data_IF_127471258656
#
_entry.id   IF_127471258656
#
_cell.length_a   1.000
_cell.length_b   1.000
_cell.length_c   1.000
_cell.angle_alpha   90.00
_cell.angle_beta   90.00
_cell.angle_gamma   90.00
#
_symmetry.space_group_name_H-M   'P 1'
#
loop_
_entity.id
_entity.type
_entity.pdbx_description
1 polymer ?
#
# COMPACT_ATOMS: atom_id res chain seq x y z
N UNK A 1 -14.85 -21.39 20.86
CA UNK A 1 -13.43 -21.05 21.25
C UNK A 1 -12.96 -19.79 20.97
N UNK A 2 -12.69 -18.94 22.54
CA UNK A 2 -12.77 -17.62 22.10
C UNK A 2 -11.06 -17.38 22.60
N UNK A 3 -10.29 -18.27 21.71
CA UNK A 3 -8.46 -17.81 22.06
C UNK A 3 -8.39 -17.03 20.72
N UNK A 4 -8.77 -17.43 20.17
CA UNK A 4 -8.13 -16.69 18.43
C UNK A 4 -8.49 -14.94 18.69
N UNK A 5 -7.60 -14.32 19.21
CA UNK A 5 -7.55 -12.66 18.97
C UNK A 5 -7.33 -12.42 17.59
N UNK A 6 -8.58 -11.70 16.43
CA UNK A 6 -8.31 -12.03 14.91
C UNK A 6 -8.07 -10.70 15.02
N UNK A 7 -7.21 -9.83 14.56
CA UNK A 7 -6.39 -8.67 14.08
C UNK A 7 -7.63 -7.68 13.74
N UNK A 8 -7.48 -6.05 14.21
CA UNK A 8 -8.70 -5.23 13.84
C UNK A 8 -9.04 -5.15 12.11
N UNK A 9 -7.63 -5.31 11.97
CA UNK A 9 -7.52 -4.93 9.66
C UNK A 9 -8.01 -6.09 9.76
N UNK A 10 -8.08 -7.44 9.73
CA UNK A 10 -8.49 -8.88 9.30
C UNK A 10 -9.72 -8.75 9.64
N UNK A 11 -10.31 -8.56 11.19
CA UNK A 11 -11.80 -8.80 11.91
C UNK A 11 -12.34 -7.51 10.75
N UNK A 12 -11.94 -6.45 10.37
CA UNK A 12 -13.07 -5.21 9.39
C UNK A 12 -12.96 -6.24 8.19
N UNK A 13 -11.68 -6.44 7.40
CA UNK A 13 -12.18 -6.93 6.21
C UNK A 13 -13.05 -8.54 6.35
N UNK A 14 -13.09 -9.25 7.26
CA UNK A 14 -13.73 -10.54 7.42
C UNK A 14 -15.32 -10.19 7.47
N UNK A 15 -15.60 -8.72 8.41
CA UNK A 15 -17.05 -8.64 8.70
C UNK A 15 -17.46 -7.94 6.88
N UNK A 16 -16.82 -7.15 6.23
CA UNK A 16 -16.89 -6.49 4.98
C UNK A 16 -17.03 -7.85 4.25
N UNK A 17 -16.60 -9.13 4.38
CA UNK A 17 -16.84 -10.20 3.25
C UNK A 17 -17.87 -10.47 3.24
N UNK A 18 -18.56 -11.01 5.12
CA UNK A 18 -19.46 -11.40 5.46
C UNK A 18 -20.77 -10.45 5.18
N UNK A 19 -20.79 -9.22 5.51
CA UNK A 19 -21.86 -8.55 5.06
C UNK A 19 -21.91 -7.95 3.74
N UNK A 20 -21.60 -7.86 2.45
CA UNK A 20 -21.63 -7.81 1.28
C UNK A 20 -21.33 -8.19 0.45
N UNK A 21 -20.86 -9.94 0.84
CA UNK A 21 -21.02 -11.12 -0.18
C UNK A 21 -21.67 -12.34 0.50
N UNK A 22 -21.71 -12.68 1.75
CA UNK A 22 -21.80 -14.33 2.05
C UNK A 22 -23.30 -14.00 2.96
N UNK A 23 -23.71 -12.60 3.73
CA UNK A 23 -25.41 -12.72 3.89
C UNK A 23 -26.21 -12.21 2.75
N UNK A 24 -25.99 -11.85 1.82
CA UNK A 24 -27.32 -11.72 0.64
C UNK A 24 -27.38 -12.96 0.60
N UNK A 25 -26.28 -13.83 0.49
CA UNK A 25 -26.24 -15.25 -0.64
C UNK A 25 -27.05 -16.06 0.28
N UNK A 26 -26.12 -16.46 1.37
CA UNK A 26 -26.59 -17.77 2.45
C UNK A 26 -26.80 -17.66 3.65
N UNK A 27 -27.34 -15.96 4.16
CA UNK A 27 -27.96 -15.90 5.71
C UNK A 27 -29.16 -15.76 5.42
N UNK A 28 -30.28 -16.18 4.66
CA UNK A 28 -31.56 -17.05 5.25
C UNK A 28 -31.59 -18.23 4.75
N UNK A 29 -30.39 -19.21 4.56
CA UNK A 29 -30.61 -20.85 4.64
C UNK A 29 -29.76 -20.98 5.77
N UNK A 30 -30.31 -22.46 6.20
CA UNK A 30 -29.79 -23.09 7.06
C UNK A 30 -28.70 -23.50 6.31
N UNK A 31 -27.60 -23.91 7.86
CA UNK A 31 -26.66 -23.81 7.59
C UNK A 31 -26.48 -25.75 6.88
N UNK A 32 -27.01 -26.71 7.58
CA UNK A 32 -27.25 -28.17 6.96
C UNK A 32 -27.85 -27.86 5.64
N UNK A 33 -28.66 -27.28 5.26
CA UNK A 33 -29.08 -27.35 3.39
C UNK A 33 -28.08 -26.42 2.15
N UNK A 34 -26.91 -25.75 3.06
CA UNK A 34 -25.83 -25.40 2.19
C UNK A 34 -25.42 -26.18 1.20
N UNK A 35 -25.30 -26.30 0.17
CA UNK A 35 -24.57 -27.72 -0.76
C UNK A 35 -23.51 -27.66 -1.63
N UNK A 36 -22.65 -27.81 -1.98
CA UNK A 36 -21.73 -27.87 -2.98
C UNK A 36 -22.19 -27.24 -4.26
N UNK A 37 -23.38 -27.02 -4.55
CA UNK A 37 -23.76 -26.30 -5.88
C UNK A 37 -24.05 -24.90 -5.65
N UNK A 38 -24.52 -24.59 -4.43
CA UNK A 38 -24.86 -23.36 -3.70
C UNK A 38 -23.62 -22.32 -3.89
N UNK A 39 -22.34 -23.07 -3.43
CA UNK A 39 -20.84 -22.80 -3.34
C UNK A 39 -20.52 -21.83 -4.78
N UNK A 40 -20.83 -23.02 -5.54
CA UNK A 40 -20.29 -23.21 -7.30
C UNK A 40 -20.88 -21.92 -7.74
N UNK A 41 -22.14 -21.92 -7.31
CA UNK A 41 -23.30 -20.90 -8.01
C UNK A 41 -22.62 -19.61 -7.64
N UNK A 42 -22.41 -19.22 -6.55
CA UNK A 42 -22.06 -17.98 -5.72
C UNK A 42 -20.56 -17.79 -6.36
N UNK A 43 -19.72 -18.67 -6.51
CA UNK A 43 -18.65 -18.37 -6.82
C UNK A 43 -18.67 -17.55 -8.76
N UNK A 44 -19.40 -18.55 -9.25
CA UNK A 44 -19.57 -17.90 -10.81
C UNK A 44 -20.33 -17.12 -10.73
N UNK A 45 -21.56 -16.51 -10.17
CA UNK A 45 -22.67 -14.85 -9.80
C UNK A 45 -21.30 -14.37 -9.66
N UNK A 46 -20.07 -14.29 -8.41
CA UNK A 46 -19.47 -12.69 -8.57
C UNK A 46 -18.34 -13.02 -9.36
N UNK A 47 -17.91 -13.86 -10.03
CA UNK A 47 -16.78 -13.64 -11.20
C UNK A 47 -17.95 -13.20 -12.46
N UNK A 48 -19.09 -13.53 -12.70
CA UNK A 48 -19.97 -12.61 -13.77
C UNK A 48 -20.15 -11.46 -13.26
N UNK A 49 -20.34 -10.78 -11.98
CA UNK A 49 -20.19 -9.40 -11.45
C UNK A 49 -18.67 -8.96 -11.97
N UNK A 50 -17.80 -9.27 -12.07
CA UNK A 50 -16.37 -8.59 -12.47
C UNK A 50 -15.86 -8.52 -11.25
N UNK A 51 -16.47 -9.46 -9.80
CA UNK A 51 -15.15 -9.52 -8.91
C UNK A 51 -14.19 -9.89 -8.74
N UNK A 52 -13.35 -9.07 -8.23
CA UNK A 52 -11.48 -9.55 -8.95
C UNK A 52 -11.51 -11.30 -8.13
N UNK A 53 -10.59 -12.21 -8.36
CA UNK A 53 -10.35 -13.17 -8.30
C UNK A 53 -9.78 -13.44 -6.93
N UNK A 54 -8.97 -12.75 -6.71
CA UNK A 54 -8.39 -12.18 -4.88
C UNK A 54 -9.43 -12.02 -3.64
N UNK A 55 -10.68 -11.47 -4.14
CA UNK A 55 -11.72 -11.08 -3.31
C UNK A 55 -12.60 -12.25 -3.05
N UNK A 56 -12.71 -13.12 -4.18
CA UNK A 56 -13.68 -14.31 -4.77
C UNK A 56 -12.99 -15.47 -3.46
N UNK A 57 -11.53 -15.63 -3.81
CA UNK A 57 -10.80 -16.25 -2.75
C UNK A 57 -11.06 -16.19 -1.36
N UNK A 58 -10.63 -14.74 -0.92
CA UNK A 58 -10.97 -14.49 0.52
C UNK A 58 -12.69 -14.87 1.06
N UNK A 59 -13.71 -14.77 -0.45
CA UNK A 59 -14.92 -14.54 0.16
C UNK A 59 -15.28 -16.36 0.77
N UNK A 60 -14.05 -17.59 -0.33
CA UNK A 60 -14.35 -18.77 -0.04
C UNK A 60 -13.35 -19.27 0.88
N UNK A 61 -12.11 -18.52 1.35
CA UNK A 61 -11.30 -18.71 2.66
C UNK A 61 -12.35 -18.58 4.15
N UNK A 62 -12.95 -17.46 3.98
CA UNK A 62 -13.95 -16.83 4.86
C UNK A 62 -15.08 -17.84 5.38
N UNK A 63 -15.91 -18.37 4.49
CA UNK A 63 -16.87 -19.14 4.23
C UNK A 63 -16.44 -20.72 4.50
N UNK A 64 -15.54 -21.37 4.04
CA UNK A 64 -14.41 -22.21 4.49
C UNK A 64 -13.99 -22.38 5.70
N UNK A 65 -14.00 -21.45 5.98
CA UNK A 65 -13.31 -21.13 8.17
C UNK A 65 -14.66 -21.63 9.19
N UNK A 66 -15.94 -20.62 8.10
CA UNK A 66 -17.38 -21.07 8.77
C UNK A 66 -17.89 -22.38 8.59
N UNK A 67 -17.69 -22.57 7.81
CA UNK A 67 -18.12 -24.80 7.79
C UNK A 67 -17.45 -25.23 8.41
N UNK A 68 -15.89 -25.22 8.04
CA UNK A 68 -14.82 -25.91 8.67
C UNK A 68 -14.75 -26.08 10.26
N UNK A 69 -15.82 -25.06 10.88
CA UNK A 69 -16.06 -24.53 12.50
C UNK A 69 -17.22 -25.55 12.94
N UNK A 70 -18.34 -25.47 11.90
CA UNK A 70 -19.75 -25.92 11.51
C UNK A 70 -19.55 -27.19 11.99
N UNK A 71 -18.25 -28.54 10.92
CA UNK A 71 -18.31 -29.46 10.66
C UNK A 71 -17.60 -29.99 12.26
N UNK A 72 -16.78 -29.29 12.69
CA UNK A 72 -15.99 -29.78 13.96
C UNK A 72 -17.19 -29.80 15.00
N UNK A 73 -17.72 -28.92 15.24
CA UNK A 73 -19.34 -28.93 16.13
C UNK A 73 -20.15 -29.22 15.79
N UNK A 74 -20.27 -30.36 14.58
CA UNK A 74 -20.96 -31.62 14.20
C UNK A 74 -22.41 -30.43 14.07
N UNK A 75 -22.40 -29.35 13.66
CA UNK A 75 -23.84 -28.74 12.95
C UNK A 75 -24.05 -29.12 11.36
N UNK A 76 -22.95 -29.43 11.01
CA UNK A 76 -23.03 -29.97 9.36
C UNK A 76 -22.52 -31.26 9.28
N UNK A 77 -23.25 -32.21 8.61
CA UNK A 77 -22.11 -33.89 7.92
C UNK A 77 -21.19 -33.58 7.05
N UNK A 78 -21.25 -32.69 6.49
CA UNK A 78 -20.66 -32.29 4.76
C UNK A 78 -19.83 -30.86 4.55
N UNK A 79 -18.97 -30.64 4.32
CA UNK A 79 -18.29 -29.31 3.75
C UNK A 79 -18.79 -29.05 3.05
N UNK A 80 -19.95 -28.03 2.85
CA UNK A 80 -19.97 -27.13 1.17
C UNK A 80 -18.68 -27.10 0.67
N UNK A 81 -17.50 -26.26 0.81
CA UNK A 81 -16.85 -25.65 0.06
C UNK A 81 -15.83 -26.49 -0.71
N UNK A 82 -15.62 -28.11 0.29
CA UNK A 82 -14.84 -29.07 -0.56
C UNK A 82 -15.46 -29.18 -1.81
N UNK A 83 -14.13 -29.33 -2.75
CA UNK A 83 -14.22 -29.75 -3.80
C UNK A 83 -14.19 -28.46 -4.95
N UNK A 84 -14.82 -27.50 -4.14
CA UNK A 84 -14.91 -26.35 -4.80
C UNK A 84 -13.97 -25.50 -6.01
N UNK A 85 -13.75 -24.94 -7.16
CA UNK A 85 -12.55 -23.89 -7.72
C UNK A 85 -12.87 -23.20 -7.51
N UNK A 86 -12.02 -21.81 -7.56
CA UNK A 86 -12.08 -20.50 -7.64
C UNK A 86 -11.36 -20.09 -9.27
N UNK A 87 -11.63 -19.11 -9.37
CA UNK A 87 -10.75 -18.35 -10.69
C UNK A 87 -9.25 -18.52 -10.33
N UNK A 88 -8.77 -19.02 -11.76
CA UNK A 88 -7.27 -18.58 -11.76
C UNK A 88 -6.97 -17.28 -11.86
N UNK A 89 -6.41 -16.62 -11.07
CA UNK A 89 -5.84 -15.25 -10.95
C UNK A 89 -4.57 -15.56 -12.32
N UNK A 90 -4.31 -14.95 -13.08
CA UNK A 90 -3.29 -14.39 -14.26
C UNK A 90 -2.21 -13.73 -13.05
N UNK A 91 -0.93 -14.58 -13.28
CA UNK A 91 0.12 -14.04 -12.55
C UNK A 91 0.33 -12.82 -13.29
N UNK A 92 0.42 -11.14 -12.93
CA UNK A 92 0.80 -9.82 -13.66
C UNK A 92 2.97 -9.77 -13.61
N UNK A 93 3.22 -9.96 -14.26
CA UNK A 93 5.19 -10.01 -14.49
C UNK A 93 4.90 -8.78 -13.44
N UNK A 94 5.75 -8.86 -12.28
CA UNK A 94 5.98 -7.77 -11.63
C UNK A 94 6.94 -6.76 -12.11
N UNK A 95 6.57 -5.45 -12.32
CA UNK A 95 7.39 -4.13 -12.73
C UNK A 95 8.19 -3.22 -12.12
N UNK A 96 9.22 -3.77 -11.81
CA UNK A 96 10.04 -2.86 -10.63
C UNK A 96 10.24 -1.41 -11.44
N UNK A 97 10.51 -0.98 -10.08
CA UNK A 97 10.54 0.78 -10.48
C UNK A 97 12.41 0.81 -10.98
N UNK A 98 12.48 1.28 -12.26
CA UNK A 98 14.35 1.29 -12.22
C UNK A 98 14.74 2.71 -11.49
N UNK A 99 16.16 2.61 -11.42
CA UNK A 99 16.51 3.84 -10.79
C UNK A 99 16.44 5.15 -11.37
N UNK A 100 16.54 5.59 -12.99
CA UNK A 100 16.04 6.91 -13.56
C UNK A 100 14.58 7.29 -13.18
N UNK A 101 13.94 6.11 -13.57
CA UNK A 101 12.14 6.40 -13.10
C UNK A 101 12.37 7.04 -11.36
N UNK A 102 13.06 6.43 -10.49
CA UNK A 102 13.14 7.28 -8.91
C UNK A 102 13.64 8.89 -9.01
N UNK A 103 14.72 8.62 -9.24
CA UNK A 103 15.57 9.95 -10.00
C UNK A 103 14.31 11.27 -10.07
N UNK A 104 13.52 10.73 -11.85
CA UNK A 104 12.79 11.78 -11.77
C UNK A 104 11.40 11.74 -11.25
N UNK A 105 11.34 11.05 -10.29
CA UNK A 105 10.17 11.08 -9.13
C UNK A 105 10.85 12.08 -8.61
N UNK A 106 11.78 11.55 -7.71
CA UNK A 106 12.59 12.45 -6.46
C UNK A 106 12.14 13.90 -7.04
N UNK A 107 12.91 14.05 -8.56
CA UNK A 107 12.72 15.56 -9.10
C UNK A 107 11.30 16.37 -8.98
N UNK A 108 10.44 15.58 -8.95
CA UNK A 108 8.92 16.37 -8.90
C UNK A 108 8.21 16.15 -7.88
N UNK A 109 8.60 15.46 -6.70
CA UNK A 109 7.78 15.45 -5.73
C UNK A 109 7.68 16.95 -5.02
N UNK A 110 6.84 17.33 -4.30
CA UNK A 110 6.67 18.71 -3.60
C UNK A 110 7.19 18.86 -2.58
N UNK A 111 8.20 19.25 -2.43
CA UNK A 111 8.64 19.80 -0.83
C UNK A 111 9.76 18.74 -0.12
N UNK A 112 10.52 18.60 0.83
CA UNK A 112 11.39 17.89 1.03
C UNK A 112 11.00 16.50 1.87
N UNK A 113 9.99 17.00 3.18
CA UNK A 113 9.09 15.67 3.14
C UNK A 113 8.68 14.78 2.79
N UNK A 114 7.88 15.04 1.18
CA UNK A 114 7.68 13.69 0.30
C UNK A 114 8.89 13.33 -0.31
N UNK A 115 9.70 14.04 -0.42
CA UNK A 115 11.24 13.42 -1.00
C UNK A 115 11.96 12.65 -0.43
N UNK A 116 12.20 13.27 0.99
CA UNK A 116 12.56 12.03 2.03
C UNK A 116 11.58 10.28 2.49
N UNK A 117 10.47 11.05 2.48
CA UNK A 117 9.57 9.83 2.93
C UNK A 117 9.67 8.20 1.82
N UNK A 118 10.05 9.16 0.09
CA UNK A 118 9.97 8.11 -1.00
C UNK A 118 11.49 7.49 -0.83
N UNK A 119 12.47 8.26 -0.75
CA UNK A 119 13.86 8.08 -0.67
C UNK A 119 13.75 6.98 0.30
N UNK A 120 13.73 7.24 1.94
CA UNK A 120 13.55 6.17 2.80
C UNK A 120 12.68 5.07 2.90
N UNK A 121 11.67 5.00 1.51
CA UNK A 121 11.08 4.02 1.94
C UNK A 121 11.75 2.75 0.82
N UNK A 122 12.21 3.37 -0.67
CA UNK A 122 12.93 2.73 -1.11
C UNK A 122 14.69 2.42 -0.76
N UNK A 123 15.06 3.17 -0.04
CA UNK A 123 16.44 2.77 0.42
C UNK A 123 16.38 1.66 1.79
N UNK A 124 14.98 1.92 2.93
CA UNK A 124 15.15 0.55 4.02
C UNK A 124 13.97 -0.33 3.06
N UNK A 125 13.47 -0.30 2.58
CA UNK A 125 12.32 -1.34 1.92
C UNK A 125 11.01 -1.76 3.17
N UNK A 126 11.17 -0.71 3.80
CA UNK A 126 9.51 -0.87 4.68
C UNK A 126 8.50 -0.60 4.52
N UNK A 127 7.35 -1.86 5.24
CA UNK A 127 6.24 -1.07 4.59
C UNK A 127 5.31 -0.31 4.73
N UNK A 128 4.69 -0.03 4.51
CA UNK A 128 3.94 1.66 4.40
C UNK A 128 3.73 1.81 5.65
N UNK A 129 3.06 1.07 6.62
CA UNK A 129 2.77 1.13 8.15
C UNK A 129 3.45 1.01 9.04
N UNK A 130 4.99 0.77 8.43
CA UNK A 130 5.92 1.14 9.51
C UNK A 130 6.28 2.40 8.81
N UNK A 131 6.67 2.53 7.90
CA UNK A 131 7.30 4.12 7.20
C UNK A 131 6.52 5.33 7.85
N UNK A 132 5.19 4.77 7.72
CA UNK A 132 4.24 6.35 8.22
C UNK A 132 4.50 6.25 10.39
N UNK A 133 4.77 4.93 10.60
CA UNK A 133 5.10 5.36 12.26
C UNK A 133 6.45 5.05 12.35
N UNK A 134 7.41 5.79 11.91
CA UNK A 134 8.63 5.86 12.47
C UNK A 134 8.88 7.33 12.97
N UNK A 135 9.34 7.69 13.44
CA UNK A 135 9.51 8.42 14.66
C UNK A 135 11.00 9.14 14.60
N UNK A 136 11.23 10.50 14.53
CA UNK A 136 12.68 10.82 14.40
C UNK A 136 13.85 10.35 15.24
N UNK A 137 13.59 9.69 16.88
CA UNK A 137 14.43 8.90 17.71
C UNK A 137 14.65 7.41 17.31
N UNK A 138 13.92 7.03 16.02
CA UNK A 138 14.38 6.36 15.51
C UNK A 138 15.76 5.82 14.70
N UNK A 139 16.04 6.70 14.09
CA UNK A 139 17.37 6.97 13.32
C UNK A 139 18.50 7.67 14.05
N UNK A 140 19.44 6.63 14.18
CA UNK A 140 20.65 7.25 14.95
C UNK A 140 21.79 7.71 13.83
N UNK A 141 22.28 9.38 14.61
CA UNK A 141 23.14 9.82 13.70
C UNK A 141 24.62 8.84 13.02
N UNK A 142 24.83 8.58 14.16
CA UNK A 142 26.12 8.28 14.50
C UNK A 142 26.42 6.64 13.68
N UNK A 143 25.63 5.62 13.91
CA UNK A 143 25.69 4.23 13.24
C UNK A 143 24.62 4.38 11.71
N UNK A 144 24.11 5.42 11.54
CA UNK A 144 23.33 5.37 10.67
C UNK A 144 22.42 4.06 10.26
N UNK A 145 21.74 3.66 11.52
CA UNK A 145 20.94 2.73 11.90
C UNK A 145 19.50 3.61 11.51
N UNK A 146 18.12 2.92 11.02
CA UNK A 146 17.34 3.01 11.43
C UNK A 146 16.64 1.67 11.80
N UNK A 147 16.07 2.09 13.05
CA UNK A 147 15.05 1.00 13.90
C UNK A 147 13.70 0.99 13.78
N UNK A 148 13.32 -0.02 12.79
CA UNK A 148 11.63 -0.54 13.03
C UNK A 148 11.02 -1.66 13.83
N UNK A 149 10.31 -1.02 15.03
CA UNK A 149 9.95 -1.30 15.62
C UNK A 149 8.43 -1.31 15.60
N UNK A 150 8.17 -0.48 15.42
CA UNK A 150 6.56 -0.11 15.14
C UNK A 150 5.84 -0.30 13.99
N UNK A 151 4.77 -0.46 13.96
CA UNK A 151 4.04 -0.38 12.63
C UNK A 151 2.60 -0.26 13.21
N UNK A 152 1.70 1.21 11.60
CA UNK A 152 0.21 1.78 11.90
C UNK A 152 -0.69 1.05 11.13
N UNK A 153 -1.65 0.64 11.65
CA UNK A 153 -2.95 -0.15 10.91
C UNK A 153 -3.89 1.08 10.92
N UNK A 154 -3.89 1.38 9.42
CA UNK A 154 -5.63 2.44 9.06
C UNK A 154 -6.63 1.50 9.46
N UNK A 155 -7.50 1.39 10.47
CA UNK A 155 -9.03 0.90 10.48
C UNK A 155 -9.85 1.93 11.05
N UNK A 156 -11.62 1.21 10.20
CA UNK A 156 -12.24 1.96 10.50
C UNK A 156 -12.77 2.27 12.10
N UNK A 157 -13.05 3.54 12.78
CA UNK A 157 -13.38 3.56 14.43
C UNK A 157 -14.12 2.57 15.25
N UNK A 158 -15.26 1.82 14.11
CA UNK A 158 -15.72 0.61 14.46
C UNK A 158 -15.19 -0.56 15.04
N UNK A 159 -13.48 -0.91 14.25
CA UNK A 159 -12.75 -1.54 14.87
C UNK A 159 -11.68 -1.38 15.24
N UNK A 160 -11.64 -0.07 15.76
CA UNK A 160 -10.55 0.53 16.63
C UNK A 160 -10.83 0.29 18.17
N UNK A 161 -9.98 0.15 18.82
CA UNK A 161 -10.24 -0.52 20.46
C UNK A 161 -10.33 0.93 21.17
N UNK A 162 -9.87 2.47 20.67
CA UNK A 162 -10.52 3.40 21.42
C UNK A 162 -11.41 4.08 20.54
N UNK A 163 -11.84 3.84 19.22
CA UNK A 163 -12.23 4.50 18.61
C UNK A 163 -11.75 5.80 17.43
N UNK A 164 -10.52 5.38 18.00
CA UNK A 164 -9.48 6.18 16.78
C UNK A 164 -9.27 5.56 15.26
N UNK A 165 -8.92 5.81 14.32
CA UNK A 165 -8.43 5.58 13.36
C UNK A 165 -6.95 4.73 13.35
N UNK A 166 -5.64 4.55 13.58
CA UNK A 166 -4.73 4.63 13.14
C UNK A 166 -4.13 3.52 14.56
N UNK A 167 -4.33 2.70 14.54
CA UNK A 167 -3.64 1.66 15.50
C UNK A 167 -2.28 1.00 15.38
N UNK A 168 -1.75 2.16 16.15
CA UNK A 168 0.07 1.42 16.04
C UNK A 168 -0.04 -0.20 16.87
N UNK A 169 0.51 -0.86 16.70
CA UNK A 169 1.06 -2.33 16.78
C UNK A 169 2.51 -1.71 17.23
N UNK A 170 2.91 -2.29 18.37
CA UNK A 170 4.02 -2.56 18.98
C UNK A 170 4.13 -4.13 17.81
N UNK A 171 5.61 -4.48 17.32
CA UNK A 171 5.79 -5.83 17.08
C UNK A 171 6.28 -6.50 18.66
N UNK A 172 5.05 -7.71 19.32
CA UNK A 172 5.45 -8.45 20.27
C UNK A 172 4.99 -9.86 19.66
N UNK A 173 6.01 -11.07 20.76
CA UNK A 173 5.90 -12.22 20.65
C UNK A 173 6.85 -12.78 19.74
N UNK A 174 8.38 -12.87 20.08
CA UNK A 174 9.23 -13.49 19.66
C UNK A 174 10.13 -13.01 17.97
N UNK A 175 9.44 -12.20 18.17
CA UNK A 175 10.50 -11.39 16.49
C UNK A 175 11.17 -9.96 17.09
N UNK A 176 12.15 -10.13 16.85
CA UNK A 176 12.75 -8.80 17.06
C UNK A 176 12.41 -7.87 16.15
N UNK A 177 12.32 -6.62 16.82
CA UNK A 177 12.67 -5.35 15.65
C UNK A 177 14.12 -4.97 14.86
N UNK A 178 13.69 -4.93 13.72
CA UNK A 178 15.01 -4.55 12.64
C UNK A 178 15.68 -3.38 12.74
N UNK A 179 17.17 -3.48 12.76
CA UNK A 179 17.90 -2.75 12.17
C UNK A 179 18.41 -2.64 10.84
N UNK A 180 18.21 -1.29 10.03
CA UNK A 180 18.50 -1.59 8.99
C UNK A 180 19.84 -0.57 8.68
N UNK A 181 20.92 -0.54 8.09
CA UNK A 181 21.71 0.25 7.88
C UNK A 181 21.50 0.99 6.48
N UNK A 182 21.61 2.36 6.93
CA UNK A 182 21.12 3.53 5.33
C UNK A 182 22.83 3.95 4.87
N UNK A 183 22.79 4.69 4.03
CA UNK A 183 23.72 5.69 3.73
C UNK A 183 23.64 6.71 4.55
N UNK A 184 24.83 7.10 4.74
CA UNK A 184 24.90 8.02 5.45
C UNK A 184 24.26 9.87 4.88
N UNK A 185 24.21 10.08 3.39
CA UNK A 185 23.65 10.82 3.09
C UNK A 185 22.31 11.21 3.24
N UNK A 186 21.34 9.61 3.30
CA UNK A 186 20.14 9.57 3.33
C UNK A 186 19.63 10.27 5.13
N UNK A 187 20.44 9.73 6.08
CA UNK A 187 20.29 9.94 6.82
C UNK A 187 21.05 11.34 7.51
N UNK A 188 21.82 11.72 7.15
CA UNK A 188 22.01 13.11 7.17
C UNK A 188 20.63 14.13 6.26
N UNK A 189 20.24 14.06 5.88
CA UNK A 189 18.97 14.79 4.96
C UNK A 189 17.78 14.55 5.83
N UNK A 190 17.81 13.56 6.61
CA UNK A 190 16.96 13.39 7.54
C UNK A 190 16.69 13.90 8.72
N UNK A 191 18.14 13.47 9.13
CA UNK A 191 18.69 14.74 10.24
C UNK A 191 18.02 15.95 10.22
N UNK A 192 18.57 16.29 9.18
CA UNK A 192 18.50 18.14 9.10
C UNK A 192 17.20 18.67 8.58
N UNK A 193 16.07 17.53 8.18
CA UNK A 193 15.05 18.07 8.09
C UNK A 193 14.46 17.71 9.37
N UNK A 194 14.38 17.06 10.22
CA UNK A 194 13.99 16.82 11.77
C UNK A 194 14.09 18.16 12.16
N UNK A 195 15.46 18.62 12.25
CA UNK A 195 15.88 19.57 13.25
C UNK A 195 15.34 21.23 12.39
N UNK A 196 15.01 20.86 11.37
CA UNK A 196 14.44 22.22 9.99
C UNK A 196 12.98 22.25 10.61
N UNK A 197 11.95 21.04 10.78
CA UNK A 197 10.84 20.98 11.43
C UNK A 197 10.54 20.71 13.03
N UNK A 198 11.47 21.08 13.88
CA UNK A 198 11.58 21.16 14.89
C UNK A 198 11.02 19.97 15.68
N UNK A 199 11.31 18.70 15.19
CA UNK A 199 10.51 17.12 15.44
C UNK A 199 11.31 16.81 16.87
N UNK A 200 10.64 16.34 17.90
CA UNK A 200 10.76 15.80 19.07
C UNK A 200 11.51 14.49 18.66
N UNK A 201 12.17 13.78 19.75
CA UNK A 201 12.23 12.08 19.67
C UNK A 201 11.45 11.22 19.37
N UNK A 202 9.94 11.61 19.71
CA UNK A 202 8.88 10.78 19.63
C UNK A 202 7.71 11.38 18.50
N UNK A 203 8.17 12.48 17.82
CA UNK A 203 7.42 12.98 16.74
C UNK A 203 7.55 12.17 15.76
N UNK A 204 6.40 11.93 15.19
CA UNK A 204 6.12 10.94 13.74
C UNK A 204 7.18 12.32 12.59
N UNK A 205 8.31 11.35 12.07
CA UNK A 205 8.85 11.58 11.36
C UNK A 205 8.22 12.40 10.06
N UNK A 206 7.00 11.79 9.25
CA UNK A 206 6.47 12.24 8.16
C UNK A 206 4.87 12.62 9.16
N UNK A 207 4.70 13.54 9.61
CA UNK A 207 3.44 13.98 9.86
C UNK A 207 2.15 14.33 8.80
N UNK A 208 1.14 14.16 9.44
CA UNK A 208 0.19 14.66 8.36
C UNK A 208 -0.03 16.07 8.07
N UNK A 209 0.54 16.55 7.18
CA UNK A 209 0.21 18.13 7.06
C UNK A 209 -0.93 19.23 8.09
N UNK A 210 -0.92 20.14 8.82
CA UNK A 210 -2.21 20.52 9.59
C UNK A 210 -2.41 22.14 8.40
N UNK A 211 -2.07 21.94 6.85
CA UNK A 211 -2.13 22.39 5.88
C UNK A 211 -2.14 21.78 4.63
N UNK A 212 -3.07 20.77 4.72
CA UNK A 212 -2.32 19.48 3.15
C UNK A 212 -2.87 20.28 1.89
N UNK A 213 -1.67 20.36 1.09
CA UNK A 213 -1.94 21.46 -0.48
C UNK A 213 -3.00 21.12 -1.14
N UNK A 214 -3.32 22.36 -1.51
CA UNK A 214 -4.99 22.22 -2.00
C UNK A 214 -4.06 21.26 -3.44
N UNK A 215 -4.52 20.61 -4.24
CA UNK A 215 -5.29 20.07 -5.26
C UNK A 215 -5.50 20.48 -6.33
N UNK A 216 -4.37 20.97 -7.10
CA UNK A 216 -4.85 21.80 -8.29
C UNK A 216 -5.70 20.80 -9.29
N UNK A 217 -6.45 22.17 -9.88
CA UNK A 217 -8.02 21.79 -10.24
C UNK A 217 -7.32 21.51 -11.56
N UNK A 218 -8.35 20.17 -12.24
CA UNK A 218 -7.92 19.89 -13.93
C UNK A 218 -8.36 20.67 -14.74
N UNK A 219 -7.18 20.62 -15.48
CA UNK A 219 -7.46 22.06 -16.88
C UNK A 219 -8.81 21.92 -17.43
N UNK A 220 -9.61 22.37 -18.00
CA UNK A 220 -10.84 22.31 -18.71
C UNK A 220 -10.34 23.50 -19.42
N UNK A 221 -10.69 22.73 -20.91
CA UNK A 221 -10.64 23.96 -22.32
C UNK A 221 -11.59 25.34 -22.33
N UNK A 222 -11.62 26.64 -22.05
CA UNK A 222 -12.68 27.30 -21.88
C UNK A 222 -13.31 27.41 -23.17
N UNK A 223 -14.50 27.35 -23.10
CA UNK A 223 -15.54 27.28 -24.56
C UNK A 223 -15.71 26.01 -25.54
N UNK A 224 -15.30 25.04 -24.96
CA UNK A 224 -15.45 24.03 -25.65
C UNK A 224 -15.91 22.87 -24.65
N UNK A 225 -17.29 22.97 -24.98
CA UNK A 225 -18.28 21.73 -24.82
C UNK A 225 -18.74 20.58 -25.40
N UNK A 226 -17.95 19.27 -24.90
CA UNK A 226 -18.42 17.99 -26.08
C UNK A 226 -19.66 17.45 -26.36
N UNK A 227 -19.78 17.04 -27.78
CA UNK A 227 -21.16 16.87 -27.98
C UNK A 227 -21.67 16.06 -27.08
N UNK A 228 -23.10 16.17 -26.69
CA UNK A 228 -24.03 15.67 -25.76
C UNK A 228 -23.65 15.96 -24.34
N UNK A 229 -22.87 17.40 -23.81
CA UNK A 229 -23.08 17.80 -22.53
C UNK A 229 -23.46 18.95 -22.45
N UNK A 230 -24.21 19.18 -21.33
CA UNK A 230 -25.16 20.75 -21.35
C UNK A 230 -23.89 21.78 -20.99
N UNK A 231 -24.61 23.26 -21.14
CA UNK A 231 -23.89 24.22 -20.42
C UNK A 231 -24.12 24.53 -18.97
N UNK A 232 -22.81 24.82 -17.92
CA UNK A 232 -22.37 25.18 -17.02
C UNK A 232 -23.41 26.25 -16.25
N UNK A 233 -23.98 27.44 -16.74
CA UNK A 233 -24.48 27.68 -16.20
C UNK A 233 -26.17 27.78 -16.07
N UNK A 234 -26.68 26.89 -17.00
CA UNK A 234 -28.30 26.32 -17.20
C UNK A 234 -27.80 25.34 -16.50
N UNK A 235 -29.11 25.47 -15.10
CA UNK A 235 -29.55 24.04 -14.25
C UNK A 235 -29.59 22.86 -14.94
N UNK A 236 -28.47 21.40 -14.70
CA UNK A 236 -29.45 20.40 -14.60
C UNK A 236 -29.20 19.44 -16.92
N UNK A 237 -27.89 19.74 -16.38
CA UNK A 237 -26.91 18.67 -17.61
C UNK A 237 -27.33 17.70 -16.60
N UNK A 238 -28.20 17.05 -16.69
CA UNK A 238 -28.27 15.58 -15.92
C UNK A 238 -27.56 14.28 -16.10
N UNK A 239 -26.98 14.03 -14.78
CA UNK A 239 -26.28 12.79 -14.93
C UNK A 239 -25.03 12.57 -15.41
N UNK A 240 -24.46 13.34 -16.29
CA UNK A 240 -23.16 13.27 -16.82
C UNK A 240 -21.97 13.18 -15.90
N UNK A 241 -21.29 11.64 -15.47
CA UNK A 241 -20.12 11.78 -14.51
C UNK A 241 -18.98 11.96 -15.59
N UNK A 242 -19.06 11.86 -16.89
CA UNK A 242 -17.46 11.97 -17.89
C UNK A 242 -16.29 12.77 -16.66
N UNK A 243 -14.81 13.15 -17.44
CA UNK A 243 -13.81 13.62 -16.65
C UNK A 243 -13.88 14.91 -16.69
N UNK A 244 -14.31 15.61 -17.79
CA UNK A 244 -14.78 16.59 -18.49
C UNK A 244 -15.45 17.32 -18.03
N UNK A 245 -16.75 16.95 -17.31
CA UNK A 245 -17.95 17.79 -16.65
C UNK A 245 -17.88 17.95 -15.06
N UNK A 246 -16.74 16.73 -15.09
CA UNK A 246 -16.49 16.59 -13.33
C UNK A 246 -15.50 17.94 -13.01
N UNK A 247 -14.42 17.92 -14.15
CA UNK A 247 -13.45 18.96 -13.75
C UNK A 247 -14.00 20.66 -14.27
N UNK A 248 -15.03 21.18 -15.39
CA UNK A 248 -16.09 21.91 -15.35
C UNK A 248 -16.55 22.46 -14.25
N UNK A 249 -17.71 21.69 -13.94
CA UNK A 249 -18.29 22.00 -12.71
C UNK A 249 -17.52 22.31 -11.39
N UNK A 250 -16.17 21.79 -11.31
CA UNK A 250 -15.08 22.11 -9.92
C UNK A 250 -14.78 23.55 -10.22
N UNK A 251 -13.59 23.64 -11.27
CA UNK A 251 -14.00 25.05 -11.59
C UNK A 251 -14.98 26.15 -11.77
N UNK A 252 -16.01 25.80 -12.16
CA UNK A 252 -17.16 26.94 -11.72
C UNK A 252 -17.29 26.91 -10.33
N UNK A 253 -17.50 26.39 -9.89
CA UNK A 253 -17.70 26.00 -7.75
C UNK A 253 -16.35 26.78 -7.47
N UNK A 254 -14.89 26.21 -7.60
CA UNK A 254 -13.63 27.45 -7.45
C UNK A 254 -14.02 28.60 -7.58
N UNK A 255 -14.30 29.32 -8.74
CA UNK A 255 -14.58 30.65 -9.01
C UNK A 255 -15.73 31.56 -8.40
N UNK A 256 -16.89 30.81 -8.03
CA UNK A 256 -18.22 30.54 -7.08
C UNK A 256 -17.59 31.40 -5.65
N UNK A 257 -16.58 30.26 -5.18
CA UNK A 257 -16.27 30.31 -3.70
C UNK A 257 -15.34 31.52 -3.53
N UNK A 258 -14.24 31.56 -4.66
CA UNK A 258 -13.18 32.82 -5.12
C UNK A 258 -14.47 34.14 -4.94
N UNK A 259 -15.11 34.37 -5.61
CA UNK A 259 -16.41 35.26 -5.56
C UNK A 259 -17.04 35.17 -4.20
N UNK A 260 -17.17 34.49 -3.11
CA UNK A 260 -17.84 34.52 -1.91
C UNK A 260 -19.62 34.18 -2.33
N UNK A 261 -19.69 33.43 -3.28
CA UNK A 261 -20.76 33.39 -3.57
C UNK A 261 -21.40 32.01 -2.93
N UNK A 262 -21.30 31.07 -2.88
CA UNK A 262 -20.57 29.54 -2.64
C UNK A 262 -20.03 29.76 -0.74
N UNK A 263 -20.54 29.21 -0.03
CA UNK A 263 -19.79 28.59 1.46
C UNK A 263 -20.25 27.26 1.80
N UNK A 264 -18.91 26.63 1.34
CA UNK A 264 -19.63 25.04 1.33
C UNK A 264 -19.11 24.95 3.20
N UNK A 265 -19.88 23.80 3.51
CA UNK A 265 -19.71 22.96 4.93
C UNK A 265 -17.99 22.85 5.05
N UNK A 266 -17.50 23.52 6.05
CA UNK A 266 -16.06 23.09 6.35
C UNK A 266 -15.70 21.76 6.10
N UNK A 267 -14.34 21.35 6.09
CA UNK A 267 -13.76 20.18 5.62
C UNK A 267 -14.37 19.50 7.11
N UNK A 268 -14.94 18.10 6.81
CA UNK A 268 -14.62 17.62 8.59
C UNK A 268 -12.90 17.35 8.36
N UNK A 269 -12.47 17.81 9.77
CA UNK A 269 -11.54 17.09 10.09
C UNK A 269 -11.44 15.49 10.54
N UNK A 270 -10.91 15.07 9.87
CA UNK A 270 -10.74 13.32 10.54
C UNK A 270 -9.74 13.66 11.45
N UNK A 271 -9.77 13.17 12.41
CA UNK A 271 -8.60 12.83 13.83
C UNK A 271 -7.79 11.25 13.29
N UNK A 272 -6.61 11.93 12.90
CA UNK A 272 -5.85 11.17 12.28
C UNK A 272 -4.49 10.94 13.79
N UNK A 273 -4.81 11.31 14.54
CA UNK A 273 -3.54 11.31 15.78
C UNK A 273 -2.52 11.57 15.11
N UNK A 274 -2.21 12.63 14.13
CA UNK A 274 -0.43 13.13 13.29
C UNK A 274 -0.46 12.34 12.15
N UNK A 275 -1.05 10.77 11.98
CA UNK A 275 -0.54 9.81 11.16
C UNK A 275 -0.95 9.69 9.59
N UNK A 276 -0.10 10.24 8.65
CA UNK A 276 -0.39 10.04 7.62
C UNK A 276 -1.36 8.83 6.64
N UNK A 277 -2.96 9.29 6.15
CA UNK A 277 -3.43 8.61 5.87
C UNK A 277 -3.19 8.02 4.04
N UNK A 278 -2.93 6.92 4.39
CA UNK A 278 -2.38 6.10 2.80
C UNK A 278 -3.25 6.88 1.57
N UNK A 279 -4.43 6.45 1.73
CA UNK A 279 -5.33 7.64 1.00
C UNK A 279 -5.80 8.59 0.49
N UNK A 280 -4.95 9.82 0.98
CA UNK A 280 -4.51 10.47 1.37
C UNK A 280 -3.57 11.20 0.45
N UNK A 281 -2.51 10.40 0.54
CA UNK A 281 -0.72 10.54 0.22
C UNK A 281 -0.95 10.12 -0.96
N UNK A 282 -1.70 9.05 -1.48
CA UNK A 282 -2.08 8.70 -2.71
C UNK A 282 -2.60 9.21 -4.11
N UNK A 283 -3.57 9.96 -3.10
CA UNK A 283 -4.14 10.73 -4.42
C UNK A 283 -3.74 11.63 -4.05
N UNK A 284 -2.93 12.88 -3.37
CA UNK A 284 -2.58 14.50 -3.36
C UNK A 284 -1.39 14.59 -3.66
N UNK A 285 -0.74 13.40 -3.45
CA UNK A 285 1.32 13.74 -3.34
C UNK A 285 1.74 12.09 -4.44
N UNK A 286 1.08 11.01 -4.51
CA UNK A 286 2.10 10.10 -5.49
C UNK A 286 1.31 10.02 -6.29
N UNK A 287 0.04 10.19 -6.70
CA UNK A 287 -0.19 9.77 -8.09
C UNK A 287 0.03 11.12 -9.12
N UNK A 288 0.10 12.93 -8.49
CA UNK A 288 0.49 13.53 -9.15
C UNK A 288 1.51 13.75 -9.58
N UNK A 289 2.59 13.25 -8.90
CA UNK A 289 3.70 12.89 -9.32
C UNK A 289 4.56 11.78 -10.10
N UNK A 290 3.81 10.69 -9.85
CA UNK A 290 4.14 10.02 -10.94
C UNK A 290 3.92 10.23 -12.12
N UNK A 291 2.66 11.44 -12.46
CA UNK A 291 2.38 11.76 -13.75
C UNK A 291 3.22 12.89 -14.06
N UNK A 292 4.09 13.58 -13.53
CA UNK A 292 4.41 14.49 -13.81
C UNK A 292 6.29 13.91 -13.79
N UNK A 293 6.23 13.02 -13.31
CA UNK A 293 7.51 12.41 -13.73
C UNK A 293 7.48 11.06 -14.88
N UNK A 294 6.11 11.19 -15.65
CA UNK A 294 6.13 10.54 -16.96
C UNK A 294 5.72 9.13 -17.07
N UNK A 295 5.57 8.74 -15.43
CA UNK A 295 5.02 7.39 -15.45
C UNK A 295 3.96 7.15 -15.23
N UNK A 296 3.85 6.49 -16.86
CA UNK A 296 2.09 6.00 -17.22
C UNK A 296 1.72 5.02 -16.38
N UNK A 297 2.47 3.97 -16.36
CA UNK A 297 1.97 2.45 -15.52
C UNK A 297 1.46 2.81 -14.29
N UNK A 298 1.06 1.67 -13.51
CA UNK A 298 0.31 1.68 -12.33
C UNK A 298 1.40 1.63 -11.15
N UNK A 299 2.08 2.57 -10.69
CA UNK A 299 2.95 1.47 -9.73
C UNK A 299 1.99 2.30 -8.36
N UNK A 300 2.32 1.37 -6.74
CA UNK A 300 2.06 1.75 -5.93
C UNK A 300 3.33 1.75 -4.82
N UNK A 301 2.85 2.48 -3.56
CA UNK A 301 3.83 2.71 -2.64
C UNK A 301 4.26 1.12 -2.46
N UNK A 302 3.82 -0.08 -2.09
CA UNK A 302 4.37 -1.22 -2.01
C UNK A 302 5.63 -1.68 -2.97
N UNK A 303 5.32 -0.92 -4.23
CA UNK A 303 6.46 -1.09 -5.56
C UNK A 303 7.96 -0.58 -5.27
N UNK A 304 7.84 0.04 -4.07
CA UNK A 304 9.01 0.88 -3.54
C UNK A 304 10.10 -0.08 -2.99
N UNK A 305 9.09 -1.13 -2.43
CA UNK A 305 9.96 -2.55 -1.24
C UNK A 305 9.82 -3.15 -2.47
N UNK A 306 9.38 -3.40 -3.23
CA UNK A 306 9.93 -4.12 -4.95
C UNK A 306 11.35 -4.11 -5.51
N UNK A 307 11.22 -2.67 -5.25
CA UNK A 307 12.16 -1.75 -5.83
C UNK A 307 13.51 -2.51 -5.28
N UNK A 308 13.58 -1.64 -3.67
CA UNK A 308 14.57 -2.36 -2.86
C UNK A 308 14.81 -3.57 -2.82
N UNK A 309 14.29 -4.67 -3.17
CA UNK A 309 14.55 -5.83 -2.64
C UNK A 309 15.08 -6.60 -4.29
N UNK A 310 14.64 -6.19 -5.45
CA UNK A 310 15.08 -6.29 -6.75
C UNK A 310 16.72 -5.52 -7.11
N UNK A 311 16.63 -4.58 -6.78
CA UNK A 311 18.02 -4.21 -6.68
C UNK A 311 19.41 -4.63 -6.08
N UNK A 312 18.98 -4.79 -4.71
CA UNK A 312 19.56 -4.80 -3.77
C UNK A 312 20.04 -6.59 -4.34
N UNK A 313 19.08 -7.66 -4.75
CA UNK A 313 19.42 -8.61 -5.69
C UNK A 313 20.23 -8.23 -6.71
N UNK A 314 19.94 -7.73 -7.49
CA UNK A 314 21.00 -6.94 -8.81
C UNK A 314 21.87 -6.85 -8.73
N UNK A 315 22.01 -5.84 -7.21
CA UNK A 315 23.74 -5.52 -7.17
C UNK A 315 24.48 -6.85 -6.72
N UNK A 316 24.09 -7.94 -6.49
CA UNK A 316 24.48 -9.14 -5.63
C UNK A 316 24.48 -9.51 -4.43
N UNK A 317 23.06 -9.20 -3.53
CA UNK A 317 23.16 -9.02 -2.34
C UNK A 317 22.26 -10.32 -2.17
N UNK A 318 23.16 -11.18 -1.02
CA UNK A 318 22.40 -12.68 -0.71
C UNK A 318 20.56 -12.52 -0.30
N UNK A 319 20.32 -13.79 -0.23
CA UNK A 319 18.66 -14.01 -0.54
C UNK A 319 18.43 -13.65 0.89
N UNK A 320 19.43 -14.03 1.86
CA UNK A 320 19.12 -14.18 3.00
C UNK A 320 19.39 -12.85 3.82
N UNK A 321 19.91 -12.46 3.38
CA UNK A 321 20.41 -10.61 3.60
C UNK A 321 18.67 -9.80 3.51
N UNK A 322 18.33 -9.99 2.16
CA UNK A 322 17.63 -9.43 1.20
C UNK A 322 15.97 -9.92 2.51
N UNK A 323 16.03 -11.21 2.71
CA UNK A 323 15.15 -11.81 3.71
C UNK A 323 15.07 -10.81 4.65
N UNK A 324 16.02 -10.94 5.51
CA UNK A 324 16.18 -10.07 6.96
C UNK A 324 16.23 -8.41 7.03
N UNK A 325 16.24 -7.69 5.36
CA UNK A 325 16.05 -6.50 5.16
C UNK A 325 14.53 -6.30 5.39
N UNK A 326 13.85 -6.99 4.69
CA UNK A 326 12.85 -7.15 4.77
C UNK A 326 11.61 -7.97 5.48
N UNK A 327 11.66 -8.55 6.23
CA UNK A 327 11.24 -9.02 7.62
C UNK A 327 10.62 -10.02 7.08
N UNK A 328 10.51 -10.57 5.89
CA UNK A 328 10.04 -11.85 5.28
C UNK A 328 10.26 -13.14 6.39
N UNK A 329 8.94 -13.45 6.96
CA UNK A 329 8.78 -14.72 8.05
C UNK A 329 9.05 -15.87 7.22
N UNK A 330 8.87 -16.02 5.66
CA UNK A 330 9.30 -16.95 5.07
C UNK A 330 9.77 -16.88 3.65
N UNK A 331 11.03 -17.56 3.31
CA UNK A 331 11.50 -17.51 1.84
C UNK A 331 10.69 -17.13 0.56
N UNK A 332 9.72 -18.18 0.89
CA UNK A 332 8.68 -18.03 -0.48
C UNK A 332 8.21 -16.38 -0.34
N UNK A 333 8.19 -15.55 0.24
CA UNK A 333 7.69 -14.24 -0.33
C UNK A 333 8.98 -13.68 -0.62
N UNK A 334 10.49 -14.19 -1.04
CA UNK A 334 11.47 -13.47 -1.43
C UNK A 334 11.83 -13.85 -2.42
N UNK A 335 11.35 -15.47 -3.04
CA UNK A 335 11.54 -16.43 -3.96
C UNK A 335 11.23 -15.33 -5.56
N UNK A 336 10.30 -14.28 -4.91
CA UNK A 336 9.76 -13.32 -5.97
C UNK A 336 10.83 -12.58 -6.81
N UNK A 337 11.92 -12.32 -6.22
CA UNK A 337 12.90 -12.03 -6.66
C UNK A 337 13.74 -12.81 -7.23
N UNK A 338 14.24 -14.10 -7.15
CA UNK A 338 14.90 -14.69 -7.77
C UNK A 338 14.93 -14.43 -9.44
N UNK A 339 14.04 -14.39 -9.91
CA UNK A 339 14.12 -13.97 -11.48
C UNK A 339 14.27 -12.99 -11.92
N UNK A 340 14.71 -12.05 -11.18
CA UNK A 340 15.67 -10.83 -11.26
C UNK A 340 17.11 -11.37 -11.08
N UNK A 341 17.81 -12.12 -10.97
CA UNK A 341 18.71 -12.76 -10.78
C UNK A 341 19.05 -13.73 -11.92
N UNK A 342 18.31 -14.16 -12.76
CA UNK A 342 17.93 -14.88 -13.86
C UNK A 342 18.52 -14.09 -15.38
N UNK A 343 18.19 -12.84 -15.17
CA UNK A 343 18.78 -11.86 -16.03
C UNK A 343 20.28 -11.50 -16.22
N UNK A 344 20.71 -11.73 -14.44
CA UNK A 344 22.11 -11.26 -13.58
C UNK A 344 23.42 -12.62 -14.14
N UNK A 345 23.25 -13.39 -14.99
CA UNK A 345 24.44 -14.45 -15.24
C UNK A 345 25.62 -13.90 -15.43
N UNK A 346 25.62 -12.17 -15.52
CA UNK A 346 26.82 -11.50 -15.63
C UNK A 346 27.48 -11.00 -14.44
N UNK A 347 26.80 -10.80 -13.50
CA UNK A 347 26.71 -10.61 -12.04
C UNK A 347 27.45 -11.28 -11.09
N UNK A 348 26.94 -12.68 -10.98
CA UNK A 348 27.36 -14.06 -11.40
C UNK A 348 28.88 -14.40 -11.44
N UNK A 349 29.19 -14.07 -12.89
CA UNK A 349 30.23 -14.17 -13.43
C UNK A 349 31.37 -13.08 -13.43
N UNK A 350 31.22 -12.02 -12.60
CA UNK A 350 31.80 -10.89 -12.49
C UNK A 350 32.14 -10.83 -10.90
N UNK A 351 31.29 -11.81 -9.99
CA UNK A 351 31.80 -11.88 -8.93
C UNK A 351 32.69 -13.80 -8.81
N UNK A 352 32.48 -14.18 -9.59
CA UNK A 352 33.05 -15.45 -9.96
C UNK A 352 34.46 -15.16 -10.47
N UNK A 353 34.66 -13.89 -11.89
CA UNK A 353 35.90 -13.92 -12.15
C UNK A 353 36.84 -12.55 -10.77
N UNK A 354 35.80 -11.99 -10.07
CA UNK A 354 36.64 -11.18 -8.78
C UNK A 354 37.02 -12.15 -8.22
N UNK A 355 36.42 -13.09 -7.60
CA UNK A 355 37.20 -14.63 -6.93
C UNK A 355 38.32 -15.24 -7.76
N UNK A 356 38.44 -15.69 -8.91
CA UNK A 356 39.42 -16.23 -9.35
C UNK A 356 40.59 -15.33 -9.81
N UNK A 357 40.85 -14.21 -9.89
CA UNK A 357 41.83 -13.29 -10.85
C UNK A 357 41.92 -12.18 -9.47
N UNK A 358 41.13 -11.99 -8.42
CA UNK A 358 41.22 -11.23 -6.77
C UNK A 358 41.97 -11.64 -6.00
N UNK A 359 43.23 -12.41 -6.55
CA UNK A 359 44.39 -13.02 -5.41
C UNK A 359 45.59 -13.09 -6.01
N UNK A 360 45.71 -12.55 -7.35
CA UNK A 360 47.00 -12.61 -8.10
C UNK A 360 47.62 -11.10 -8.22
N UNK A 361 47.94 -10.60 -6.88
CA UNK A 361 48.39 -9.54 -6.97
C UNK A 361 48.85 -8.51 -5.42
N UNK A 362 49.33 -9.51 -4.53
CA UNK A 362 49.99 -9.21 -3.70
C UNK A 362 51.08 -10.15 -2.87
N UNK A 363 52.26 -10.36 -3.82
CA UNK A 363 53.36 -10.78 -3.58
C UNK A 363 53.93 -10.54 -4.97
N UNK A 364 55.55 -10.25 -4.79
CA UNK A 364 56.69 -9.90 -5.46
C UNK A 364 56.71 -8.83 -6.58
N UNK A 365 57.40 -7.58 -6.06
CA UNK A 365 58.76 -7.66 -5.48
C UNK A 365 58.92 -6.09 -4.99
#
# INVERSE_FOLDING_TARGET
MPTHLVEATTRQTYTHVVERYLLPEFGGMRMDRVLPCHVREFVWRLCARGVSAHVVHRCRAVLSAIFTTALRDQVIAQHPCAGVRGPVAPSKPMRVLEPGELDRLLAVLPGECWRLLVELAVESGVRWGELVELRAGDLDAGSCLLTVARAVEEVKPRFHPSGGRFLVKLYPKEREYRRLLLRRVVVENVLSYVEQAGLGPDDLLFPFPDSPPVVALRAVEAGVIPDGHGTLTGYSGQGCRCGHCRAAYARYRAGRRAQGKDAPRGRRRVDTDGHLPRRWYLRNIWKPALAAAGITRRVRMHDLRHAHASWLVAGGADIQTVRERLGHSSLRATEKYLHTLAESDHAALDAFERVRHGRAGAGED
#
